data_IF_492460804209
#
_entry.id   IF_492460804209
#
_cell.length_a   1.000
_cell.length_b   1.000
_cell.length_c   1.000
_cell.angle_alpha   90.00
_cell.angle_beta   90.00
_cell.angle_gamma   90.00
#
_symmetry.space_group_name_H-M   'P 1'
#
loop_
_entity.id
_entity.type
_entity.pdbx_description
1 polymer ?
#
# COMPACT_ATOMS: atom_id res chain seq x y z
N UNK A 1 15.69 -17.85 43.91
CA UNK A 1 14.80 -19.23 43.64
C UNK A 1 13.37 -18.50 43.17
N UNK A 2 13.48 -18.57 41.86
CA UNK A 2 12.34 -17.77 41.32
C UNK A 2 11.74 -19.05 40.73
N UNK A 3 10.39 -18.95 41.08
CA UNK A 3 9.35 -20.12 40.69
C UNK A 3 9.21 -20.48 39.37
N UNK A 4 8.25 -21.36 38.99
CA UNK A 4 8.10 -21.74 37.09
C UNK A 4 7.58 -20.71 37.17
N UNK A 5 7.58 -19.98 36.08
CA UNK A 5 6.47 -18.50 35.38
C UNK A 5 4.99 -19.76 34.72
N UNK A 6 4.16 -19.83 35.57
CA UNK A 6 3.40 -20.81 34.82
C UNK A 6 2.05 -20.01 33.61
N UNK A 7 1.85 -20.77 32.95
CA UNK A 7 1.30 -20.24 31.56
C UNK A 7 -0.28 -19.50 32.07
N UNK A 8 -0.38 -19.77 33.32
CA UNK A 8 -1.71 -19.32 34.01
C UNK A 8 -1.14 -18.13 34.54
N UNK A 9 -0.34 -17.60 34.97
CA UNK A 9 -0.18 -16.01 35.30
C UNK A 9 0.01 -14.57 34.13
N UNK A 10 -0.32 -13.95 34.96
CA UNK A 10 -0.19 -12.61 34.21
C UNK A 10 1.55 -12.05 34.41
N UNK A 11 1.81 -12.21 33.14
CA UNK A 11 0.72 -11.06 31.78
C UNK A 11 -0.15 -12.13 30.87
N UNK A 12 0.39 -13.15 30.42
CA UNK A 12 0.90 -14.48 29.79
C UNK A 12 -1.29 -14.80 29.36
N UNK A 13 -1.77 -14.75 30.19
CA UNK A 13 -2.69 -14.91 31.03
C UNK A 13 -3.90 -14.59 30.25
N UNK A 14 -3.44 -13.22 29.73
CA UNK A 14 -4.57 -12.55 28.45
C UNK A 14 -4.69 -13.15 27.47
N UNK A 15 -3.59 -13.82 26.73
CA UNK A 15 -3.88 -14.71 25.75
C UNK A 15 -4.84 -15.92 25.75
N UNK A 16 -5.11 -16.14 27.02
CA UNK A 16 -6.06 -17.30 27.14
C UNK A 16 -7.24 -17.40 27.34
N UNK A 17 -7.51 -15.66 27.75
CA UNK A 17 -8.64 -15.17 28.19
C UNK A 17 -9.10 -14.17 27.39
N UNK A 18 -10.02 -14.19 26.58
CA UNK A 18 -10.62 -13.75 25.22
C UNK A 18 -11.40 -12.41 25.85
N UNK A 19 -12.57 -12.86 27.08
CA UNK A 19 -13.56 -12.11 27.78
C UNK A 19 -13.12 -10.99 28.51
N UNK A 20 -11.13 -11.30 28.79
CA UNK A 20 -10.56 -10.42 29.78
C UNK A 20 -9.92 -9.11 28.88
N UNK A 21 -9.75 -9.58 28.00
CA UNK A 21 -9.36 -8.03 26.85
C UNK A 21 -10.63 -7.18 26.86
N UNK A 22 -11.53 -7.78 26.48
CA UNK A 22 -12.99 -7.02 26.21
C UNK A 22 -12.87 -5.82 27.81
N UNK A 23 -11.92 -5.80 28.46
CA UNK A 23 -12.62 -5.11 29.45
C UNK A 23 -11.47 -4.48 29.91
N UNK A 24 -10.59 -4.32 29.49
CA UNK A 24 -9.27 -3.71 29.55
C UNK A 24 -8.88 -2.81 27.95
N UNK A 25 -8.24 -2.03 28.25
CA UNK A 25 -7.96 -0.78 27.16
C UNK A 25 -6.57 -1.82 26.39
N UNK A 26 -7.34 -1.93 25.23
CA UNK A 26 -6.83 -2.61 24.03
C UNK A 26 -5.10 -2.25 24.05
N UNK A 27 -5.18 -0.79 24.39
CA UNK A 27 -3.62 -0.64 24.12
C UNK A 27 -2.89 0.02 25.03
N UNK A 28 -2.99 -0.94 26.22
CA UNK A 28 -1.87 -1.52 27.16
C UNK A 28 -1.56 -2.49 27.25
N UNK A 29 -2.00 -3.30 26.16
CA UNK A 29 -1.72 -5.14 25.97
C UNK A 29 -0.51 -4.59 24.87
N UNK A 30 0.92 -4.92 25.10
CA UNK A 30 2.19 -4.87 25.01
C UNK A 30 2.24 -6.76 24.54
N UNK A 31 1.34 -6.98 23.40
CA UNK A 31 1.27 -8.68 22.71
C UNK A 31 2.62 -9.00 22.32
N UNK A 32 4.23 -8.01 21.82
CA UNK A 32 5.32 -8.34 21.88
C UNK A 32 6.27 -8.87 22.85
N UNK A 33 6.13 -8.35 24.05
CA UNK A 33 6.50 -8.69 25.25
C UNK A 33 5.89 -10.47 25.71
N UNK A 34 4.63 -10.21 25.33
CA UNK A 34 3.75 -11.19 26.27
C UNK A 34 4.14 -12.42 25.39
N UNK A 35 3.81 -12.47 23.67
CA UNK A 35 4.19 -13.61 23.06
C UNK A 35 5.75 -14.17 23.32
N UNK A 36 6.40 -13.29 23.42
CA UNK A 36 7.99 -13.29 23.78
C UNK A 36 8.59 -14.48 25.20
N UNK A 37 7.15 -13.71 26.17
CA UNK A 37 7.43 -14.54 27.03
C UNK A 37 7.36 -16.12 27.07
N UNK A 38 5.67 -15.87 26.48
CA UNK A 38 5.03 -17.42 26.22
C UNK A 38 6.05 -18.31 25.52
N UNK A 39 6.24 -18.11 24.44
CA UNK A 39 7.35 -18.63 23.93
C UNK A 39 8.89 -19.48 24.55
N UNK A 40 9.59 -18.45 25.50
CA UNK A 40 10.28 -18.55 26.60
C UNK A 40 9.93 -19.82 27.70
N UNK A 41 8.43 -19.45 28.22
CA UNK A 41 7.73 -20.51 28.55
C UNK A 41 8.04 -21.89 28.41
N UNK A 42 7.61 -22.26 26.55
CA UNK A 42 7.36 -23.11 26.48
C UNK A 42 8.64 -24.18 25.59
N UNK A 43 9.80 -23.23 25.53
CA UNK A 43 11.21 -23.70 25.19
C UNK A 43 11.23 -24.12 26.57
N UNK A 44 11.27 -23.67 27.50
CA UNK A 44 11.72 -24.04 28.94
C UNK A 44 10.85 -25.08 29.61
N UNK A 45 9.78 -25.74 28.85
CA UNK A 45 9.02 -26.96 29.31
C UNK A 45 9.15 -28.20 28.36
N UNK A 46 10.42 -27.79 27.45
CA UNK A 46 10.36 -29.08 26.35
C UNK A 46 9.18 -29.51 25.33
N UNK A 47 7.68 -29.00 26.29
CA UNK A 47 6.76 -29.53 25.46
C UNK A 47 6.22 -28.24 24.54
N UNK A 48 6.23 -28.34 22.94
CA UNK A 48 5.48 -27.38 22.12
C UNK A 48 4.16 -27.70 22.62
N UNK A 49 3.36 -27.81 23.53
CA UNK A 49 1.95 -27.48 23.53
C UNK A 49 1.14 -26.32 21.67
N UNK A 50 1.18 -27.59 20.80
CA UNK A 50 0.27 -26.49 19.70
C UNK A 50 -0.92 -26.04 19.98
N UNK A 51 -1.95 -26.84 21.07
CA UNK A 51 -2.73 -26.15 21.28
C UNK A 51 -3.08 -25.06 22.05
N UNK A 52 -1.40 -24.99 23.21
CA UNK A 52 -1.57 -23.45 23.50
C UNK A 52 -1.02 -22.08 22.75
N UNK A 53 -0.03 -22.99 21.13
CA UNK A 53 -0.28 -21.86 20.37
C UNK A 53 -1.17 -21.61 19.58
N UNK A 54 -1.96 -22.40 18.89
CA UNK A 54 -3.15 -22.22 18.59
C UNK A 54 -4.34 -21.19 19.46
N UNK A 55 -4.66 -21.16 20.79
CA UNK A 55 -5.28 -20.18 21.53
C UNK A 55 -4.66 -19.42 21.78
N UNK A 56 -2.98 -19.12 21.59
CA UNK A 56 -2.62 -17.77 22.13
C UNK A 56 -2.33 -16.74 20.42
N UNK A 57 -1.99 -17.77 19.19
CA UNK A 57 -2.76 -16.98 17.97
C UNK A 57 -3.93 -16.39 17.87
N UNK A 58 -5.33 -17.13 17.90
CA UNK A 58 -6.32 -16.94 18.31
C UNK A 58 -6.29 -15.50 19.02
N UNK A 59 -6.10 -15.67 20.11
CA UNK A 59 -6.37 -14.43 20.95
C UNK A 59 -5.70 -12.99 20.52
N UNK A 60 -4.51 -13.57 19.66
CA UNK A 60 -3.59 -13.01 19.21
C UNK A 60 -4.04 -11.68 18.00
N UNK A 61 -5.00 -12.28 17.22
CA UNK A 61 -5.63 -11.97 16.13
C UNK A 61 -6.74 -11.10 16.46
N UNK A 62 -7.35 -11.58 17.72
CA UNK A 62 -8.21 -11.00 18.64
C UNK A 62 -8.05 -9.58 18.70
N UNK A 63 -7.13 -9.32 19.82
CA UNK A 63 -6.36 -8.23 20.33
C UNK A 63 -6.08 -7.33 19.12
N UNK A 64 -4.98 -8.03 18.31
CA UNK A 64 -5.05 -7.09 16.98
C UNK A 64 -6.53 -6.20 16.31
N UNK A 65 -6.97 -7.00 15.76
CA UNK A 65 -8.45 -6.43 15.45
C UNK A 65 -8.93 -5.57 16.07
N UNK A 66 -9.07 -5.48 17.32
CA UNK A 66 -9.37 -4.94 18.67
C UNK A 66 -8.63 -3.48 18.30
N UNK A 67 -7.22 -3.48 17.96
CA UNK A 67 -6.51 -2.30 17.91
C UNK A 67 -6.97 -1.59 16.74
N UNK A 68 -6.87 -2.54 15.32
CA UNK A 68 -7.18 -1.06 14.45
C UNK A 68 -9.05 -0.70 14.00
N UNK A 69 -9.83 -1.88 15.15
CA UNK A 69 -11.01 -1.09 14.99
C UNK A 69 -11.39 0.26 15.57
N UNK A 70 -9.86 0.16 16.87
CA UNK A 70 -9.64 1.48 17.63
C UNK A 70 -9.52 2.80 17.25
N UNK A 71 -8.49 2.52 16.25
CA UNK A 71 -8.43 3.55 15.36
C UNK A 71 -8.98 3.78 14.27
N UNK A 72 -9.77 3.27 13.73
CA UNK A 72 -11.38 3.78 13.16
C UNK A 72 -12.16 4.28 13.51
N UNK A 73 -12.39 3.79 14.89
CA UNK A 73 -13.15 4.52 15.60
C UNK A 73 -12.93 5.80 15.99
N UNK A 74 -11.76 5.95 16.47
CA UNK A 74 -10.99 7.10 16.79
C UNK A 74 -10.72 8.08 15.51
N UNK A 75 -10.79 7.91 14.38
CA UNK A 75 -10.48 8.49 13.13
C UNK A 75 -12.27 8.88 12.89
N UNK A 76 -12.77 8.31 13.14
CA UNK A 76 -14.80 8.56 12.82
C UNK A 76 -14.86 9.92 13.63
N UNK A 77 -14.40 9.59 15.04
CA UNK A 77 -14.78 10.57 16.30
C UNK A 77 -14.39 11.62 15.59
N UNK A 78 -13.11 11.69 15.49
CA UNK A 78 -12.44 13.12 14.89
C UNK A 78 -13.08 13.43 13.82
N UNK A 79 -13.49 12.88 12.72
CA UNK A 79 -14.27 13.41 11.80
C UNK A 79 -15.55 13.72 11.87
N UNK A 80 -16.57 13.71 12.98
CA UNK A 80 -17.72 13.68 13.48
C UNK A 80 -17.40 15.29 14.15
N UNK A 81 -16.01 15.77 14.99
CA UNK A 81 -16.23 16.61 15.34
C UNK A 81 -15.25 17.60 14.96
N UNK A 82 -14.73 17.54 13.58
CA UNK A 82 -14.51 18.39 12.25
C UNK A 82 -15.77 19.59 12.52
N UNK A 83 -15.28 21.03 12.59
CA UNK A 83 -16.28 21.45 12.23
C UNK A 83 -16.12 21.58 10.61
N UNK A 84 -17.04 21.79 10.58
CA UNK A 84 -17.50 21.47 9.00
C UNK A 84 -17.38 22.96 8.61
N UNK A 85 -16.20 22.98 7.90
CA UNK A 85 -15.86 24.13 6.86
C UNK A 85 -16.98 24.72 5.75
N UNK A 86 -17.69 25.54 5.87
CA UNK A 86 -18.91 25.97 5.56
C UNK A 86 -18.56 25.88 4.08
N UNK A 87 -18.88 24.11 3.50
CA UNK A 87 -18.76 24.29 1.91
C UNK A 87 -19.11 25.23 1.00
N UNK A 88 -18.18 26.26 0.82
CA UNK A 88 -19.08 26.92 -0.12
C UNK A 88 -19.47 26.35 -1.70
N UNK A 89 -20.55 25.85 -1.48
CA UNK A 89 -21.78 25.58 -2.47
C UNK A 89 -20.58 25.66 -3.42
N UNK A 90 -19.66 24.78 -3.94
CA UNK A 90 -19.49 24.84 -5.71
C UNK A 90 -20.16 23.95 -6.11
N UNK A 91 -20.96 24.99 -7.14
CA UNK A 91 -21.78 24.81 -8.18
C UNK A 91 -21.29 24.12 -9.51
N UNK A 92 -21.25 22.79 -8.87
CA UNK A 92 -20.19 21.32 -9.84
C UNK A 92 -21.71 21.28 -10.78
N UNK A 93 -21.15 21.17 -12.21
CA UNK A 93 -22.13 20.62 -13.13
C UNK A 93 -22.00 18.86 -12.27
N UNK A 94 -22.93 18.41 -12.35
CA UNK A 94 -23.56 16.92 -12.46
C UNK A 94 -22.85 16.15 -13.97
N UNK A 95 -22.13 15.01 -14.59
CA UNK A 95 -21.33 14.59 -14.84
C UNK A 95 -22.73 13.33 -15.32
N UNK A 96 -23.29 14.04 -16.44
CA UNK A 96 -24.18 12.76 -16.72
C UNK A 96 -23.05 11.32 -16.65
N UNK A 97 -23.37 10.23 -15.97
CA UNK A 97 -22.56 8.56 -16.02
C UNK A 97 -23.59 7.97 -17.02
N UNK A 98 -23.22 7.18 -18.14
CA UNK A 98 -23.06 7.07 -19.22
C UNK A 98 -24.32 5.50 -18.58
N UNK A 99 -25.27 5.54 -19.02
CA UNK A 99 -26.18 4.37 -19.37
C UNK A 99 -25.79 3.03 -18.82
N UNK A 100 -25.57 2.60 -18.33
CA UNK A 100 -24.86 1.02 -18.05
C UNK A 100 -26.45 -0.05 -18.22
N UNK A 101 -26.49 -0.45 -19.69
CA UNK A 101 -27.20 -1.72 -19.54
C UNK A 101 -26.83 -2.78 -18.52
N UNK A 102 -27.82 -3.00 -17.42
CA UNK A 102 -28.21 -3.86 -16.71
C UNK A 102 -28.88 -4.64 -17.52
N UNK A 103 -28.52 -6.00 -17.49
CA UNK A 103 -29.48 -7.03 -18.16
C UNK A 103 -30.68 -7.47 -16.71
N UNK A 104 -31.20 -6.09 -16.52
CA UNK A 104 -32.45 -6.58 -15.95
C UNK A 104 -33.68 -6.83 -16.18
N UNK A 105 -33.98 -7.87 -16.86
CA UNK A 105 -35.31 -8.48 -16.92
C UNK A 105 -35.62 -9.73 -16.19
N UNK A 106 -36.63 -9.26 -15.35
CA UNK A 106 -37.10 -10.09 -14.26
C UNK A 106 -37.11 -11.79 -14.67
N UNK A 107 -36.08 -12.39 -14.24
CA UNK A 107 -35.76 -13.74 -14.35
C UNK A 107 -37.11 -14.84 -14.06
N UNK A 108 -38.19 -15.48 -14.34
CA UNK A 108 -38.47 -16.41 -13.57
C UNK A 108 -37.75 -17.53 -13.35
N UNK A 109 -38.01 -18.28 -12.04
CA UNK A 109 -37.90 -19.77 -11.80
C UNK A 109 -37.67 -20.57 -12.65
N UNK A 110 -38.63 -20.77 -13.33
CA UNK A 110 -38.94 -21.78 -14.60
C UNK A 110 -38.00 -21.22 -16.23
N UNK A 111 -37.51 -19.76 -15.96
CA UNK A 111 -36.22 -20.00 -16.67
C UNK A 111 -34.65 -19.89 -16.68
N UNK A 112 -34.94 -19.87 -15.03
CA UNK A 112 -33.36 -20.41 -14.44
C UNK A 112 -33.61 -22.28 -14.21
N UNK A 113 -34.55 -22.68 -14.15
CA UNK A 113 -34.16 -24.08 -14.25
C UNK A 113 -34.04 -24.63 -16.21
N UNK A 114 -34.57 -24.11 -16.79
CA UNK A 114 -34.65 -23.88 -18.31
C UNK A 114 -33.44 -23.81 -18.71
N UNK A 115 -31.88 -22.79 -18.07
CA UNK A 115 -30.68 -22.43 -18.27
C UNK A 115 -30.19 -23.85 -17.48
N UNK A 116 -30.45 -23.52 -16.61
CA UNK A 116 -29.73 -24.80 -15.64
C UNK A 116 -29.81 -25.90 -16.56
N UNK A 117 -30.80 -26.74 -17.07
CA UNK A 117 -31.24 -28.09 -17.59
C UNK A 117 -30.32 -27.64 -19.32
N UNK A 118 -30.43 -26.56 -19.93
CA UNK A 118 -29.53 -25.98 -21.17
C UNK A 118 -28.21 -26.05 -20.96
N UNK A 119 -27.36 -25.41 -19.54
CA UNK A 119 -25.98 -25.62 -18.74
C UNK A 119 -25.64 -27.05 -18.78
N UNK A 120 -26.86 -28.08 -18.12
CA UNK A 120 -26.21 -29.29 -17.64
C UNK A 120 -26.05 -30.08 -19.07
N UNK A 121 -26.98 -29.69 -19.98
CA UNK A 121 -27.19 -30.56 -21.39
C UNK A 121 -25.94 -30.07 -22.20
N UNK A 122 -25.32 -28.71 -22.28
CA UNK A 122 -24.26 -28.19 -22.72
C UNK A 122 -23.05 -29.06 -22.09
N UNK A 123 -22.79 -29.32 -20.87
CA UNK A 123 -21.69 -29.88 -19.83
C UNK A 123 -21.86 -31.16 -20.63
N UNK A 124 -23.15 -31.77 -20.35
CA UNK A 124 -22.96 -33.47 -20.19
C UNK A 124 -22.42 -33.53 -22.19
N UNK A 125 -23.30 -32.58 -23.10
CA UNK A 125 -22.51 -33.11 -23.97
C UNK A 125 -21.41 -31.94 -24.90
N UNK A 126 -20.28 -31.48 -24.49
CA UNK A 126 -19.56 -30.36 -24.92
C UNK A 126 -19.39 -30.75 -26.62
N UNK A 127 -20.59 -30.81 -27.50
CA UNK A 127 -20.43 -30.70 -29.07
C UNK A 127 -19.66 -29.25 -29.28
N UNK A 128 -18.09 -28.98 -29.47
CA UNK A 128 -17.56 -28.37 -29.93
C UNK A 128 -17.65 -26.93 -30.11
N UNK A 129 -18.44 -25.96 -29.45
CA UNK A 129 -18.63 -24.97 -29.24
C UNK A 129 -17.26 -24.34 -28.51
N UNK A 130 -15.85 -24.20 -28.97
CA UNK A 130 -15.10 -23.32 -29.24
C UNK A 130 -15.39 -22.47 -30.16
N UNK A 131 -16.10 -21.65 -29.88
CA UNK A 131 -16.05 -20.07 -30.47
C UNK A 131 -15.00 -19.84 -29.21
N UNK A 132 -13.98 -20.22 -29.90
CA UNK A 132 -12.19 -19.17 -29.41
C UNK A 132 -13.05 -17.80 -29.75
N UNK A 133 -13.04 -17.06 -28.29
CA UNK A 133 -13.49 -16.05 -28.00
C UNK A 133 -11.95 -15.69 -27.73
N UNK A 134 -11.16 -15.04 -28.76
CA UNK A 134 -9.61 -14.75 -29.09
C UNK A 134 -10.36 -13.23 -28.15
N UNK A 135 -10.15 -13.47 -26.43
CA UNK A 135 -9.87 -12.09 -25.69
C UNK A 135 -8.18 -12.06 -25.67
N UNK A 136 -7.92 -10.94 -26.77
CA UNK A 136 -6.53 -10.58 -26.96
C UNK A 136 -5.88 -10.60 -25.87
N UNK A 137 -4.84 -11.09 -24.93
CA UNK A 137 -4.55 -10.41 -23.45
C UNK A 137 -3.76 -9.11 -24.19
N UNK A 138 -4.50 -8.41 -23.50
CA UNK A 138 -3.57 -7.00 -23.94
C UNK A 138 -2.16 -7.40 -23.59
N UNK A 139 -1.27 -6.99 -24.54
CA UNK A 139 -0.01 -7.47 -23.98
C UNK A 139 0.90 -6.50 -23.11
N UNK A 140 1.72 -7.47 -21.85
CA UNK A 140 2.19 -7.16 -20.84
C UNK A 140 3.14 -5.59 -20.96
N UNK A 141 2.79 -4.65 -20.52
CA UNK A 141 3.58 -3.39 -20.78
C UNK A 141 4.89 -3.86 -20.84
N UNK A 142 5.84 -2.92 -22.12
CA UNK A 142 7.01 -3.77 -22.35
C UNK A 142 7.36 -2.98 -21.69
N UNK A 143 8.17 -3.58 -20.70
CA UNK A 143 8.87 -3.30 -19.52
C UNK A 143 10.66 -2.39 -20.03
N UNK A 144 10.78 -2.97 -21.69
CA UNK A 144 11.89 -2.45 -22.01
C UNK A 144 11.79 -1.06 -22.72
N UNK A 145 10.53 -0.15 -22.54
CA UNK A 145 10.20 1.09 -22.71
C UNK A 145 10.65 1.95 -21.31
N UNK A 146 10.43 1.53 -20.10
CA UNK A 146 11.20 2.24 -18.93
C UNK A 146 12.53 2.32 -18.78
N UNK A 147 13.26 1.32 -19.20
CA UNK A 147 14.53 1.13 -19.21
C UNK A 147 15.11 2.32 -20.18
N UNK A 148 14.74 2.74 -21.25
CA UNK A 148 15.25 3.50 -22.18
C UNK A 148 15.24 5.02 -21.30
N UNK A 149 14.30 5.33 -20.50
CA UNK A 149 14.24 6.14 -19.49
C UNK A 149 15.34 6.91 -18.62
N UNK A 150 15.75 5.56 -18.40
CA UNK A 150 17.17 5.13 -17.30
C UNK A 150 18.35 6.17 -18.06
N UNK A 151 18.42 5.64 -19.57
CA UNK A 151 19.08 5.85 -20.83
C UNK A 151 19.16 7.41 -20.89
N UNK A 152 18.26 8.00 -20.99
CA UNK A 152 17.69 9.63 -20.96
C UNK A 152 18.38 10.42 -20.02
N UNK A 153 17.82 9.85 -18.90
CA UNK A 153 18.27 10.55 -17.57
C UNK A 153 19.81 10.63 -17.28
N UNK A 154 20.28 9.54 -17.82
CA UNK A 154 22.19 9.86 -17.33
C UNK A 154 22.94 10.93 -18.28
N UNK A 155 22.06 10.92 -19.60
CA UNK A 155 22.35 11.87 -20.47
C UNK A 155 22.08 13.39 -19.85
N UNK A 156 20.73 13.79 -19.29
CA UNK A 156 20.46 14.89 -18.90
C UNK A 156 21.48 15.24 -17.49
N UNK A 157 21.90 14.24 -16.74
CA UNK A 157 22.54 14.70 -15.56
C UNK A 157 24.21 14.80 -15.52
N UNK A 158 24.76 14.05 -17.29
CA UNK A 158 25.98 14.56 -17.54
C UNK A 158 26.14 16.16 -17.73
N UNK A 159 24.91 16.58 -18.64
CA UNK A 159 24.38 17.92 -18.81
C UNK A 159 24.51 18.88 -17.76
N UNK A 160 23.97 18.59 -16.58
CA UNK A 160 23.74 19.23 -15.29
C UNK A 160 25.21 19.61 -14.85
N UNK A 161 26.01 17.97 -14.89
CA UNK A 161 27.47 18.14 -14.53
C UNK A 161 28.45 18.83 -14.94
N UNK A 162 27.94 19.24 -16.29
CA UNK A 162 28.96 19.84 -17.56
C UNK A 162 28.64 21.76 -17.12
N UNK A 163 27.48 21.89 -16.76
CA UNK A 163 26.89 23.24 -16.48
C UNK A 163 27.59 23.62 -15.32
N UNK A 164 27.12 22.53 -14.21
CA UNK A 164 27.83 23.07 -12.90
C UNK A 164 29.38 22.98 -12.86
N UNK A 165 29.86 22.30 -13.64
CA UNK A 165 31.77 22.20 -13.57
C UNK A 165 32.18 23.49 -13.79
N UNK A 166 32.05 24.27 -14.42
CA UNK A 166 32.53 25.77 -14.34
C UNK A 166 32.43 26.73 -13.45
N UNK A 167 30.96 26.53 -12.14
CA UNK A 167 30.80 27.11 -11.29
C UNK A 167 30.57 27.19 -10.30
N UNK A 168 30.75 25.70 -9.81
CA UNK A 168 30.37 24.85 -8.47
C UNK A 168 28.98 24.82 -8.07
N UNK A 169 28.18 26.00 -8.17
CA UNK A 169 26.56 25.88 -8.15
C UNK A 169 25.69 26.34 -9.20
N UNK A 170 25.02 25.72 -9.04
CA UNK A 170 24.33 26.74 -10.26
C UNK A 170 22.40 26.36 -10.01
N UNK A 171 21.88 27.35 -10.32
CA UNK A 171 20.60 27.13 -10.16
C UNK A 171 19.81 26.44 -11.03
N UNK A 172 18.53 26.19 -11.02
CA UNK A 172 17.99 24.89 -11.87
C UNK A 172 17.07 25.51 -13.06
N UNK A 173 16.62 26.96 -12.51
CA UNK A 173 16.48 27.67 -13.48
C UNK A 173 17.26 27.66 -15.08
N UNK A 174 18.42 28.35 -14.10
CA UNK A 174 19.69 28.54 -15.52
C UNK A 174 19.85 27.85 -15.98
N UNK A 175 19.98 26.35 -15.31
CA UNK A 175 20.00 25.28 -17.09
C UNK A 175 18.89 24.84 -17.25
N UNK A 176 17.64 25.11 -16.90
CA UNK A 176 16.62 24.60 -17.89
C UNK A 176 16.13 26.05 -19.16
N UNK A 177 16.84 26.94 -18.72
CA UNK A 177 16.75 28.10 -19.60
C UNK A 177 16.83 27.94 -21.10
N UNK A 178 17.62 26.71 -21.84
CA UNK A 178 17.74 26.40 -23.29
C UNK A 178 17.36 25.40 -23.53
N UNK A 179 16.01 24.96 -22.43
CA UNK A 179 15.69 23.33 -22.92
C UNK A 179 14.20 23.62 -23.01
N UNK A 180 13.23 22.64 -23.75
CA UNK A 180 12.18 22.57 -23.99
C UNK A 180 11.25 21.89 -22.48
N UNK A 181 10.27 22.05 -22.38
CA UNK A 181 9.41 21.76 -21.26
C UNK A 181 9.29 20.38 -21.22
N UNK A 182 9.97 19.24 -22.15
CA UNK A 182 10.20 17.56 -21.74
C UNK A 182 11.08 17.95 -21.10
N UNK A 183 12.17 18.35 -21.55
CA UNK A 183 13.54 18.21 -21.30
C UNK A 183 13.56 18.75 -20.10
N UNK A 184 13.16 19.89 -19.66
CA UNK A 184 13.05 20.48 -18.55
C UNK A 184 12.35 19.91 -17.22
N UNK A 185 11.65 18.93 -17.16
CA UNK A 185 10.94 17.73 -16.27
C UNK A 185 12.13 16.62 -16.47
N UNK A 186 13.04 15.85 -17.66
CA UNK A 186 13.74 15.02 -17.46
C UNK A 186 14.94 15.85 -17.08
N UNK A 187 15.38 17.19 -16.84
CA UNK A 187 16.38 17.56 -16.55
C UNK A 187 16.31 17.76 -15.23
N UNK A 188 15.19 17.93 -14.33
CA UNK A 188 14.75 17.62 -12.83
C UNK A 188 14.78 16.75 -12.41
N UNK A 189 14.12 15.69 -12.96
CA UNK A 189 14.27 14.32 -12.73
C UNK A 189 15.85 13.95 -12.68
N UNK A 190 16.65 13.84 -13.31
CA UNK A 190 17.81 13.92 -13.58
C UNK A 190 18.91 14.28 -12.16
N UNK A 191 18.54 15.52 -11.79
CA UNK A 191 18.92 16.18 -10.68
C UNK A 191 18.62 15.73 -9.31
N UNK A 192 17.47 15.17 -9.03
CA UNK A 192 17.16 14.55 -8.36
C UNK A 192 18.01 13.04 -8.20
N UNK A 193 17.86 12.26 -8.87
CA UNK A 193 18.91 11.21 -9.47
C UNK A 193 20.20 11.31 -8.82
N UNK A 194 21.25 12.52 -9.38
CA UNK A 194 21.82 12.67 -8.53
C UNK A 194 22.36 12.68 -7.23
N UNK A 195 21.41 13.82 -6.80
CA UNK A 195 21.04 13.84 -5.26
C UNK A 195 21.01 12.45 -4.60
N UNK A 196 20.74 11.30 -4.91
CA UNK A 196 19.90 10.13 -4.47
C UNK A 196 21.78 9.49 -4.54
N UNK A 197 22.29 9.74 -5.58
CA UNK A 197 24.00 8.76 -5.67
C UNK A 197 24.66 9.86 -5.05
N UNK A 198 24.68 11.03 -3.99
CA UNK A 198 25.18 11.89 -3.59
C UNK A 198 26.28 13.02 -4.25
N UNK A 199 26.16 12.21 -5.88
CA UNK A 199 27.25 13.25 -6.34
C UNK A 199 26.71 15.18 -6.28
N UNK A 200 25.27 15.31 -5.72
CA UNK A 200 25.06 16.87 -6.05
C UNK A 200 23.87 16.83 -4.61
N UNK A 201 24.07 18.05 -4.15
CA UNK A 201 23.09 18.82 -2.98
C UNK A 201 22.49 19.69 -3.38
N UNK A 202 20.98 19.33 -3.13
CA UNK A 202 19.94 20.26 -3.70
C UNK A 202 19.34 21.57 -2.53
N UNK A 203 19.36 22.60 -2.82
CA UNK A 203 18.90 23.49 -1.41
C UNK A 203 17.63 24.23 -2.02
N UNK A 204 16.63 24.54 -1.54
CA UNK A 204 15.14 25.71 -2.64
C UNK A 204 15.96 26.73 -1.70
N UNK A 205 16.14 27.54 -2.79
CA UNK A 205 16.22 28.88 -2.39
C UNK A 205 15.26 29.59 -2.80
N UNK A 206 14.39 30.14 -2.27
CA UNK A 206 12.72 30.68 -2.86
C UNK A 206 11.89 29.65 -3.70
N UNK A 207 11.65 30.61 -4.65
CA UNK A 207 10.74 29.53 -5.98
C UNK A 207 11.84 28.86 -6.67
N UNK A 208 13.55 28.60 -6.60
CA UNK A 208 14.10 27.85 -6.97
C UNK A 208 15.06 26.80 -6.63
N UNK A 209 15.64 26.30 -7.32
CA UNK A 209 16.73 25.20 -7.01
C UNK A 209 18.05 25.55 -6.90
N UNK A 210 18.73 25.13 -5.71
CA UNK A 210 20.03 25.74 -6.00
C UNK A 210 21.19 24.33 -6.30
N UNK A 211 22.08 24.17 -7.01
CA UNK A 211 21.94 22.38 -7.23
C UNK A 211 23.46 22.71 -7.03
N UNK A 212 24.50 22.44 -5.81
CA UNK A 212 25.49 22.46 -5.54
C UNK A 212 26.45 21.20 -5.69
N UNK A 213 27.57 21.08 -6.24
CA UNK A 213 28.31 19.94 -5.99
C UNK A 213 29.19 19.42 -4.67
N UNK A 214 28.64 18.42 -4.36
CA UNK A 214 29.83 18.15 -2.75
C UNK A 214 30.88 17.89 -3.77
N UNK A 215 31.94 18.26 -3.24
CA UNK A 215 33.42 18.05 -2.86
C UNK A 215 33.81 16.78 -2.01
N UNK A 216 33.60 15.54 -2.42
CA UNK A 216 33.71 14.55 -1.55
C UNK A 216 33.16 13.61 -2.08
N UNK A 217 33.20 12.95 -2.93
CA UNK A 217 33.91 11.61 -3.72
C UNK A 217 35.07 11.80 -5.06
#
# INVERSE_FOLDING_TARGET
>A
MSEPEGISQEPVNILFSPSSVAKKDVWDIDLIQILDLLIRILEKKDKKDLKVAGMAALSSSLIYRMKVESIFALQKAAMEKKPMHQRTDVNIQLVDIPFRHESTYPVSLDDLLELLQNLIGAIANPKTSRRNLYIEPSAPPDFNKYFTFESEIEKYGELIMRKIFARGSGMLRDIIADLDELDSIRCFFAALFLAKDEKVDLAQSGDDILITRIEGA
#
